data_IF_089081879120
#
_entry.id   IF_089081879120
#
_cell.length_a   1.000
_cell.length_b   1.000
_cell.length_c   1.000
_cell.angle_alpha   90.00
_cell.angle_beta   90.00
_cell.angle_gamma   90.00
#
_symmetry.space_group_name_H-M   'P 1'
#
loop_
_entity.id
_entity.type
_entity.pdbx_description
1 polymer ?
#
# COMPACT_ATOMS: atom_id res chain seq x y z
N UNK A 1 -30.91 9.22 17.96
CA UNK A 1 -28.97 9.40 17.87
C UNK A 1 -28.70 7.66 17.39
N UNK A 2 -29.51 7.60 15.77
CA UNK A 2 -28.99 6.67 15.22
C UNK A 2 -28.28 6.96 13.34
N UNK A 3 -27.75 8.23 13.69
CA UNK A 3 -27.55 8.37 12.12
C UNK A 3 -26.13 8.75 11.98
N UNK A 4 -25.41 8.22 13.14
CA UNK A 4 -23.48 7.85 13.12
C UNK A 4 -23.55 6.60 12.61
N UNK A 5 -22.65 6.57 11.72
CA UNK A 5 -21.32 5.42 11.12
C UNK A 5 -21.46 4.66 9.99
N UNK A 6 -21.63 5.44 8.49
CA UNK A 6 -21.91 4.75 7.66
C UNK A 6 -20.43 4.89 7.30
N UNK A 7 -19.05 5.16 7.14
CA UNK A 7 -17.84 5.09 7.09
C UNK A 7 -17.42 3.59 7.40
N UNK A 8 -17.64 3.39 8.79
CA UNK A 8 -17.25 2.10 9.30
C UNK A 8 -17.22 0.88 8.24
N UNK A 9 -18.11 0.89 7.58
CA UNK A 9 -18.77 0.06 6.89
C UNK A 9 -17.97 -0.06 5.34
N UNK A 10 -17.79 1.00 4.67
CA UNK A 10 -17.01 1.15 3.76
C UNK A 10 -15.69 1.34 3.39
N UNK A 11 -14.87 1.32 4.33
CA UNK A 11 -13.31 0.95 4.95
C UNK A 11 -12.72 -0.05 4.16
N UNK A 12 -13.39 -0.80 3.43
CA UNK A 12 -12.90 -2.20 3.10
C UNK A 12 -13.15 -1.94 1.62
N UNK A 13 -14.14 -1.26 1.64
CA UNK A 13 -14.33 -0.50 -0.12
C UNK A 13 -13.48 0.19 -0.56
N UNK A 14 -13.40 1.53 0.23
CA UNK A 14 -11.90 2.35 -0.55
C UNK A 14 -10.29 1.49 -0.08
N UNK A 15 -10.23 0.52 0.31
CA UNK A 15 -9.05 0.35 0.53
C UNK A 15 -9.67 -0.60 -0.69
N UNK A 16 -10.16 -1.34 -1.68
CA UNK A 16 -10.46 -1.58 -2.65
C UNK A 16 -9.89 -0.93 -4.01
N UNK A 17 -10.66 0.16 -3.71
CA UNK A 17 -10.69 1.39 -4.58
C UNK A 17 -9.50 1.90 -4.84
N UNK A 18 -7.97 2.01 -3.33
CA UNK A 18 -7.33 2.37 -3.25
C UNK A 18 -6.09 1.68 -4.42
N UNK A 19 -6.70 0.22 -4.60
CA UNK A 19 -6.04 -0.99 -5.23
C UNK A 19 -6.15 -0.54 -6.84
N UNK A 20 -7.36 -0.29 -6.69
CA UNK A 20 -8.04 -0.11 -8.22
C UNK A 20 -7.12 1.61 -8.74
N UNK A 21 -7.27 2.11 -8.05
CA UNK A 21 -6.37 3.46 -8.58
C UNK A 21 -4.69 3.29 -8.75
N UNK A 22 -3.94 2.33 -8.09
CA UNK A 22 -2.64 2.01 -8.43
C UNK A 22 -2.70 0.88 -9.80
N UNK A 23 -3.47 0.36 -9.56
CA UNK A 23 -3.63 -0.59 -10.98
C UNK A 23 -3.72 0.59 -12.27
N UNK A 24 -4.77 1.46 -12.03
CA UNK A 24 -5.05 2.27 -13.45
C UNK A 24 -3.78 3.40 -14.08
N UNK A 25 -3.04 3.00 -12.44
CA UNK A 25 -1.95 4.42 -12.93
C UNK A 25 -0.68 3.42 -13.43
N UNK A 26 -0.65 2.19 -12.94
CA UNK A 26 0.21 1.05 -13.58
C UNK A 26 -0.47 0.70 -14.56
N UNK A 27 -1.41 0.59 -15.18
CA UNK A 27 -2.15 0.68 -16.83
C UNK A 27 -1.44 1.34 -17.42
N UNK A 28 -1.65 3.10 -17.47
CA UNK A 28 -1.40 3.94 -18.13
C UNK A 28 -0.18 4.15 -18.29
N UNK A 29 0.73 4.11 -17.23
CA UNK A 29 1.99 4.15 -16.90
C UNK A 29 2.70 3.45 -18.08
N UNK A 30 2.33 2.45 -17.79
CA UNK A 30 2.92 0.83 -18.49
C UNK A 30 2.61 0.76 -20.10
N UNK A 31 1.03 1.52 -20.22
CA UNK A 31 1.18 1.69 -21.87
C UNK A 31 2.41 2.53 -22.82
N UNK A 32 2.45 3.95 -21.80
CA UNK A 32 3.14 4.94 -22.18
C UNK A 32 4.76 4.47 -22.49
N UNK A 33 5.18 3.91 -21.23
CA UNK A 33 6.69 3.43 -21.22
C UNK A 33 7.17 2.37 -21.96
N UNK A 34 6.21 1.10 -22.06
CA UNK A 34 5.76 -0.49 -22.84
C UNK A 34 5.94 -0.11 -24.45
N UNK A 35 6.12 1.34 -24.81
CA UNK A 35 6.90 0.96 -26.39
C UNK A 35 7.81 0.48 -26.76
N UNK A 36 8.10 0.03 -28.14
CA UNK A 36 9.09 -1.36 -28.64
C UNK A 36 10.45 -1.48 -27.97
N UNK A 37 11.07 -0.17 -27.62
CA UNK A 37 12.21 0.55 -27.18
C UNK A 37 12.29 0.21 -25.44
N UNK A 38 11.23 0.57 -25.08
CA UNK A 38 11.21 -0.07 -23.61
C UNK A 38 11.45 -1.65 -23.42
N UNK A 39 9.81 -2.54 -24.02
CA UNK A 39 10.81 -3.70 -24.43
C UNK A 39 12.34 -4.04 -24.09
N UNK A 40 12.89 -3.78 -25.13
CA UNK A 40 14.06 -4.45 -26.00
C UNK A 40 15.07 -4.20 -24.47
N UNK A 41 14.86 -2.28 -24.18
CA UNK A 41 15.68 -2.13 -22.91
C UNK A 41 15.64 -3.16 -21.89
N UNK A 42 14.29 -3.35 -21.47
CA UNK A 42 14.53 -4.08 -20.25
C UNK A 42 14.74 -5.54 -20.53
N UNK A 43 14.55 -5.83 -21.53
CA UNK A 43 15.50 -7.68 -22.06
C UNK A 43 17.19 -7.24 -22.38
N UNK A 44 17.30 -5.96 -22.95
CA UNK A 44 19.06 -6.16 -22.79
C UNK A 44 19.68 -6.04 -21.62
N UNK A 45 18.75 -5.20 -20.16
CA UNK A 45 19.36 -4.87 -18.66
C UNK A 45 19.21 -5.53 -17.94
N UNK A 46 17.95 -6.67 -18.04
CA UNK A 46 17.61 -7.23 -16.68
C UNK A 46 18.51 -8.66 -17.60
N UNK A 47 19.06 -9.43 -16.91
CA UNK A 47 19.83 -10.98 -17.16
C UNK A 47 18.81 -11.54 -16.00
N UNK A 48 17.95 -11.33 -17.04
CA UNK A 48 16.61 -12.62 -16.29
C UNK A 48 17.14 -13.59 -16.72
N UNK A 49 16.13 -14.52 -15.62
CA UNK A 49 15.81 -16.46 -16.09
C UNK A 49 16.12 -16.47 -17.57
N UNK A 50 16.60 -17.55 -18.19
CA UNK A 50 16.36 -17.81 -19.95
C UNK A 50 15.04 -17.82 -20.15
N UNK A 51 14.07 -18.46 -19.65
CA UNK A 51 12.74 -18.97 -19.61
C UNK A 51 11.62 -17.23 -19.40
N UNK A 52 12.27 -16.54 -18.74
CA UNK A 52 11.47 -15.33 -18.33
C UNK A 52 12.25 -13.99 -19.57
N UNK A 53 13.32 -14.45 -20.06
CA UNK A 53 13.93 -13.51 -20.94
C UNK A 53 13.33 -14.47 -22.52
N UNK A 54 12.88 -15.53 -22.62
CA UNK A 54 12.32 -15.86 -23.95
C UNK A 54 10.97 -15.48 -23.70
N UNK A 55 10.37 -15.16 -22.89
CA UNK A 55 8.98 -15.11 -23.15
C UNK A 55 8.84 -13.38 -22.80
N UNK A 56 9.32 -12.55 -22.64
CA UNK A 56 10.03 -11.08 -22.70
C UNK A 56 10.24 -11.30 -24.44
N UNK A 57 11.23 -11.88 -24.64
CA UNK A 57 11.21 -11.54 -26.52
C UNK A 57 10.11 -12.09 -27.10
N UNK A 58 9.43 -13.06 -26.71
CA UNK A 58 8.13 -13.34 -27.75
C UNK A 58 7.25 -12.03 -27.23
N UNK A 59 7.06 -11.28 -26.14
CA UNK A 59 5.99 -10.36 -26.05
C UNK A 59 6.44 -9.24 -26.58
N UNK A 60 7.80 -9.09 -27.09
CA UNK A 60 8.57 -7.24 -27.60
C UNK A 60 8.42 -8.07 -29.20
N UNK A 61 7.89 -9.12 -29.94
CA UNK A 61 8.18 -9.45 -30.82
C UNK A 61 6.49 -8.82 -31.09
N UNK A 62 5.15 -9.00 -30.50
CA UNK A 62 4.10 -8.75 -30.39
C UNK A 62 3.47 -7.74 -29.44
N UNK A 63 4.45 -6.40 -29.40
CA UNK A 63 4.06 -5.39 -28.22
C UNK A 63 2.72 -5.17 -28.34
N UNK A 64 2.37 -4.91 -29.18
CA UNK A 64 0.94 -4.07 -29.42
C UNK A 64 0.02 -4.82 -29.17
N UNK A 65 -0.06 -6.19 -29.87
CA UNK A 65 -1.29 -7.03 -29.16
C UNK A 65 -0.80 -7.32 -27.43
N UNK A 66 -0.06 -7.54 -26.84
CA UNK A 66 0.74 -8.05 -25.24
C UNK A 66 -0.12 -6.65 -24.91
N UNK A 67 -0.07 -5.29 -25.32
CA UNK A 67 0.10 -4.23 -24.48
C UNK A 67 -1.59 -4.45 -24.30
N UNK A 68 -2.58 -4.39 -25.35
CA UNK A 68 -4.02 -4.35 -25.94
C UNK A 68 -4.69 -5.52 -24.75
N UNK A 69 -3.85 -6.74 -25.00
CA UNK A 69 -4.29 -7.74 -24.05
C UNK A 69 -4.02 -7.33 -22.29
N UNK A 70 -3.02 -6.72 -21.96
CA UNK A 70 -2.44 -6.01 -20.69
C UNK A 70 -3.53 -4.99 -20.75
N UNK A 71 -4.22 -4.35 -21.44
CA UNK A 71 -5.18 -3.22 -20.96
C UNK A 71 -6.39 -3.60 -20.84
N UNK A 72 -7.09 -5.21 -21.40
CA UNK A 72 -8.37 -5.55 -21.74
C UNK A 72 -8.42 -5.95 -20.17
N UNK A 73 -7.32 -7.27 -19.67
CA UNK A 73 -7.32 -7.91 -18.43
C UNK A 73 -7.24 -6.97 -17.35
N UNK A 74 -6.61 -6.04 -17.45
CA UNK A 74 -6.52 -4.77 -16.24
C UNK A 74 -7.95 -4.01 -16.25
N UNK A 75 -8.52 -3.79 -17.09
CA UNK A 75 -9.79 -2.49 -17.23
C UNK A 75 -10.84 -3.52 -16.79
N UNK A 76 -10.87 -5.42 -16.89
CA UNK A 76 -11.81 -6.11 -16.85
C UNK A 76 -11.64 -6.59 -15.09
N UNK A 77 -10.07 -6.12 -14.59
CA UNK A 77 -9.88 -6.50 -13.62
C UNK A 77 -10.45 -5.26 -12.59
N UNK A 78 -10.42 -4.09 -13.44
CA UNK A 78 -11.16 -2.85 -12.60
C UNK A 78 -12.30 -2.89 -12.68
N UNK A 79 -12.89 -3.18 -13.40
CA UNK A 79 -14.75 -3.69 -13.66
C UNK A 79 -15.13 -4.40 -12.52
N UNK A 80 -14.22 -5.52 -12.58
CA UNK A 80 -14.87 -6.99 -11.38
C UNK A 80 -14.63 -6.38 -10.29
N UNK A 81 -13.46 -5.44 -10.27
CA UNK A 81 -12.97 -4.83 -8.54
C UNK A 81 -13.97 -4.12 -8.23
N UNK A 82 -14.30 -2.83 -8.84
CA UNK A 82 -15.11 -2.05 -8.37
C UNK A 82 -16.73 -2.06 -8.52
N UNK A 83 -17.11 -3.35 -9.74
CA UNK A 83 -18.72 -3.74 -9.72
C UNK A 83 -18.59 -4.86 -8.87
N UNK A 84 -17.63 -5.97 -8.72
CA UNK A 84 -17.96 -7.06 -7.74
C UNK A 84 -17.65 -6.92 -6.39
N UNK A 85 -17.52 -8.16 -5.84
CA UNK A 85 -17.23 -8.33 -4.45
C UNK A 85 -16.58 -9.38 -4.21
N UNK A 86 -16.03 -10.06 -5.84
CA UNK A 86 -15.35 -11.55 -6.12
C UNK A 86 -13.84 -11.32 -5.27
N UNK A 87 -13.60 -12.27 -4.34
CA UNK A 87 -12.48 -12.47 -3.94
C UNK A 87 -11.65 -13.03 -4.85
N UNK A 88 -11.76 -13.58 -6.28
CA UNK A 88 -10.84 -14.27 -6.88
C UNK A 88 -10.49 -13.18 -7.77
N UNK A 89 -10.82 -11.77 -7.68
CA UNK A 89 -10.68 -10.77 -8.42
C UNK A 89 -9.46 -9.82 -7.66
N UNK A 90 -9.43 -9.90 -5.93
CA UNK A 90 -8.40 -9.41 -5.82
C UNK A 90 -7.54 -10.39 -5.30
N UNK A 91 -7.60 -11.63 -5.50
CA UNK A 91 -6.34 -12.69 -5.47
C UNK A 91 -5.68 -12.70 -7.07
N UNK A 92 -6.31 -12.41 -7.81
CA UNK A 92 -5.50 -12.37 -9.44
C UNK A 92 -5.00 -10.90 -9.27
N UNK A 93 -5.81 -9.55 -9.07
CA UNK A 93 -4.73 -8.33 -8.88
C UNK A 93 -3.39 -9.13 -7.70
N UNK A 94 -3.49 -9.60 -6.45
CA UNK A 94 -2.16 -9.99 -5.90
C UNK A 94 -1.61 -10.50 -6.75
N UNK A 95 -1.36 -11.92 -7.26
CA UNK A 95 -0.64 -12.57 -8.41
C UNK A 95 -0.49 -11.59 -9.88
N UNK A 96 -1.00 -10.38 -9.76
CA UNK A 96 -0.74 -9.83 -10.94
C UNK A 96 0.58 -8.42 -10.14
N UNK A 97 0.48 -8.01 -8.90
CA UNK A 97 1.93 -7.36 -8.52
C UNK A 97 2.63 -8.14 -7.68
N UNK A 98 2.42 -9.22 -7.69
CA UNK A 98 3.44 -10.55 -7.70
C UNK A 98 4.54 -10.59 -8.84
N UNK A 99 3.62 -10.96 -9.65
CA UNK A 99 4.69 -11.00 -11.11
C UNK A 99 5.10 -9.28 -11.10
N UNK A 100 4.76 -8.21 -11.54
CA UNK A 100 5.60 -7.15 -11.98
C UNK A 100 6.77 -7.08 -10.75
N UNK A 101 6.55 -6.82 -9.61
CA UNK A 101 7.65 -7.42 -8.45
C UNK A 101 8.26 -8.20 -8.60
N UNK A 102 8.38 -9.68 -9.09
CA UNK A 102 8.99 -10.73 -9.53
C UNK A 102 10.22 -9.90 -10.65
N UNK A 103 9.81 -9.48 -12.01
CA UNK A 103 10.40 -8.88 -13.15
C UNK A 103 10.91 -7.57 -12.66
N UNK A 104 10.68 -6.54 -11.30
CA UNK A 104 10.94 -5.71 -11.14
C UNK A 104 12.52 -6.02 -9.90
N UNK A 105 12.71 -7.05 -9.52
CA UNK A 105 13.17 -7.31 -8.86
C UNK A 105 15.40 -7.31 -9.52
N UNK A 106 15.84 -6.63 -8.54
CA UNK A 106 17.42 -6.01 -9.13
C UNK A 106 17.16 -5.14 -9.36
N UNK A 107 16.50 -4.38 -9.80
CA UNK A 107 16.54 -2.54 -9.97
C UNK A 107 16.74 -1.67 -9.36
N UNK A 108 18.18 -1.32 -9.08
CA UNK A 108 18.43 -0.08 -8.07
C UNK A 108 17.62 0.66 -7.90
N UNK A 109 17.09 1.65 -6.75
CA UNK A 109 16.38 2.61 -6.06
C UNK A 109 14.82 1.65 -6.02
N UNK A 110 14.32 0.14 -6.43
CA UNK A 110 12.86 0.08 -5.97
C UNK A 110 12.82 -0.02 -5.07
N UNK A 111 11.89 0.47 -4.03
CA UNK A 111 11.59 0.41 -2.95
C UNK A 111 10.77 -1.11 -2.39
N UNK A 112 11.21 -1.76 -1.92
CA UNK A 112 11.11 -3.18 -1.60
C UNK A 112 8.98 -3.17 -1.90
N UNK A 113 8.64 -2.70 -0.62
CA UNK A 113 6.91 -2.52 -0.29
C UNK A 113 6.20 -1.95 -1.54
N UNK A 114 6.59 -1.19 -2.65
CA UNK A 114 6.01 -0.75 -3.83
C UNK A 114 5.00 -1.06 -4.75
N UNK A 115 5.73 -2.88 -4.94
CA UNK A 115 4.60 -3.76 -5.12
C UNK A 115 3.99 -4.44 -4.33
N UNK A 116 5.20 -4.84 -3.35
CA UNK A 116 4.78 -6.05 -2.19
C UNK A 116 3.67 -5.71 -1.11
N UNK A 117 3.16 -4.17 -0.91
CA UNK A 117 2.15 -3.71 -0.25
C UNK A 117 1.09 -3.27 -0.86
N UNK A 118 0.48 -3.59 -2.33
CA UNK A 118 -0.85 -3.94 -3.05
C UNK A 118 -1.04 -5.00 -3.08
N UNK A 119 0.34 -5.93 -3.50
CA UNK A 119 0.35 -7.10 -3.37
C UNK A 119 -0.57 -7.81 -2.15
N UNK A 120 -0.02 -7.50 -1.19
CA UNK A 120 -0.39 -8.66 0.38
C UNK A 120 -1.64 -7.63 0.89
N UNK A 121 -1.90 -6.33 0.78
CA UNK A 121 -3.30 -6.03 0.87
C UNK A 121 -4.71 -6.71 -0.17
N UNK A 122 -4.08 -6.48 -1.23
CA UNK A 122 -4.95 -7.48 -2.11
C UNK A 122 -5.34 -8.96 -2.02
N UNK A 123 -4.27 -9.39 -1.14
CA UNK A 123 -3.99 -11.28 -1.26
C UNK A 123 -5.06 -11.07 0.77
N UNK A 124 -4.55 -10.18 1.12
CA UNK A 124 -5.23 -10.20 2.89
C UNK A 124 -6.76 -10.02 2.47
N UNK A 125 -7.59 -9.08 2.02
CA UNK A 125 -8.71 -8.58 0.95
C UNK A 125 -9.22 -10.09 0.48
N UNK A 126 -8.93 -10.46 -0.05
CA UNK A 126 -9.15 -12.48 -0.81
C UNK A 126 -9.28 -12.94 0.19
N UNK A 127 -8.44 -13.54 1.04
CA UNK A 127 -8.84 -14.27 1.81
C UNK A 127 -10.15 -13.87 3.33
N UNK A 128 -10.04 -12.68 3.59
CA UNK A 128 -11.03 -11.98 3.95
C UNK A 128 -12.54 -12.67 3.81
N UNK A 129 -13.30 -13.47 4.50
CA UNK A 129 -14.15 -13.96 4.15
C UNK A 129 -15.79 -12.97 4.28
N UNK A 130 -16.06 -12.38 3.26
CA UNK A 130 -17.09 -11.08 3.05
C UNK A 130 -18.29 -12.28 3.31
N UNK A 131 -19.59 -11.91 3.39
CA UNK A 131 -20.83 -12.27 2.72
C UNK A 131 -21.13 -11.38 1.35
N UNK A 132 -21.57 -11.97 0.59
CA UNK A 132 -21.53 -11.97 -0.86
C UNK A 132 -22.79 -10.85 -0.91
N UNK A 133 -23.61 -10.58 0.14
CA UNK A 133 -24.54 -9.62 0.31
C UNK A 133 -24.09 -8.12 1.44
N UNK A 134 -24.19 -6.79 0.42
CA UNK A 134 -23.44 -5.74 1.06
C UNK A 134 -24.69 -5.15 1.97
N UNK A 135 -24.56 -5.05 3.03
CA UNK A 135 -25.37 -4.12 3.78
C UNK A 135 -26.42 -3.40 3.27
N UNK A 136 -28.09 -3.42 3.56
CA UNK A 136 -28.98 -2.69 2.74
C UNK A 136 -29.23 -1.51 4.14
N UNK A 137 -28.56 0.34 3.68
CA UNK A 137 -28.29 1.31 4.19
C UNK A 137 -29.36 2.44 3.22
N UNK A 138 -30.24 2.86 4.19
CA UNK A 138 -31.10 3.91 3.48
C UNK A 138 -30.52 5.39 3.79
N UNK A 139 -29.44 5.30 4.26
CA UNK A 139 -28.38 6.60 4.66
C UNK A 139 -27.78 7.07 3.88
N UNK A 140 -27.47 6.40 2.83
CA UNK A 140 -26.08 6.61 1.48
C UNK A 140 -26.86 8.16 0.96
N UNK A 141 -26.34 9.04 1.82
CA UNK A 141 -26.15 10.18 0.81
C UNK A 141 -25.09 10.28 -0.11
N UNK A 142 -25.83 9.98 -1.29
CA UNK A 142 -24.98 10.20 -2.73
C UNK A 142 -24.37 11.65 -2.82
N UNK A 143 -24.92 12.55 -2.97
CA UNK A 143 -24.10 13.38 -2.81
C UNK A 143 -22.63 13.82 -1.98
N UNK A 144 -22.78 13.43 -0.82
CA UNK A 144 -21.23 13.72 0.36
C UNK A 144 -20.50 12.42 -0.53
N UNK A 145 -21.23 10.89 -0.87
CA UNK A 145 -20.14 10.06 -1.33
C UNK A 145 -19.52 10.81 -2.96
N UNK A 146 -20.45 11.20 -3.62
CA UNK A 146 -20.22 11.85 -4.99
C UNK A 146 -18.84 13.22 -4.67
N UNK A 147 -19.08 14.33 -3.63
CA UNK A 147 -17.85 15.34 -3.50
C UNK A 147 -16.96 14.61 -2.74
N UNK A 148 -16.93 13.87 -2.20
CA UNK A 148 -15.74 12.97 -1.39
C UNK A 148 -14.89 12.36 -2.53
N UNK A 149 -15.31 12.17 -3.47
CA UNK A 149 -15.14 10.95 -4.78
C UNK A 149 -14.15 12.46 -5.37
N UNK A 150 -14.89 13.22 -5.69
CA UNK A 150 -14.45 14.64 -6.48
C UNK A 150 -13.18 14.93 -5.61
N UNK A 151 -13.53 15.24 -4.44
CA UNK A 151 -11.99 15.86 -3.15
C UNK A 151 -10.87 14.67 -3.50
N UNK A 152 -11.26 13.26 -3.61
CA UNK A 152 -10.23 12.32 -3.41
C UNK A 152 -9.77 12.12 -4.89
N UNK A 153 -10.35 12.38 -5.82
CA UNK A 153 -10.00 12.39 -7.20
C UNK A 153 -8.86 13.68 -7.85
N UNK A 154 -9.71 14.65 -7.18
CA UNK A 154 -8.52 16.17 -6.87
C UNK A 154 -7.31 16.13 -6.11
N UNK A 155 -7.21 15.39 -5.32
CA UNK A 155 -6.06 15.04 -4.56
C UNK A 155 -5.43 14.11 -5.57
N UNK A 156 -5.87 13.02 -5.50
CA UNK A 156 -4.65 12.01 -6.59
C UNK A 156 -4.18 12.85 -8.14
N UNK A 157 -4.99 13.94 -8.48
CA UNK A 157 -4.34 14.41 -9.64
C UNK A 157 -3.19 15.64 -8.81
N UNK A 158 -3.41 16.09 -8.11
CA UNK A 158 -2.53 16.86 -7.54
C UNK A 158 -1.38 16.35 -6.98
N UNK A 159 -1.44 14.87 -6.45
CA UNK A 159 -0.47 13.74 -6.20
C UNK A 159 1.23 13.94 -7.19
N UNK A 160 -0.32 13.29 -8.31
CA UNK A 160 0.33 12.80 -9.32
C UNK A 160 0.98 14.03 -10.53
N UNK A 161 0.67 15.33 -10.25
CA UNK A 161 0.63 16.55 -10.97
C UNK A 161 2.08 16.66 -10.25
N UNK A 162 2.02 16.94 -8.76
CA UNK A 162 3.36 17.07 -7.76
C UNK A 162 4.67 16.43 -8.28
N UNK A 163 3.98 15.06 -8.46
CA UNK A 163 5.24 13.96 -8.91
C UNK A 163 5.86 14.44 -10.03
N UNK A 164 5.58 15.09 -10.79
CA UNK A 164 5.71 15.33 -12.47
C UNK A 164 6.43 14.05 -12.88
N UNK A 165 5.23 12.67 -13.00
CA UNK A 165 5.78 11.21 -13.34
C UNK A 165 5.13 11.34 -14.40
N UNK A 166 6.35 11.77 -15.64
CA UNK A 166 6.18 11.58 -17.15
C UNK A 166 6.40 12.81 -18.00
N UNK A 167 7.01 13.86 -16.92
CA UNK A 167 7.64 14.67 -17.86
C UNK A 167 6.63 15.71 -18.34
N UNK A 168 6.40 16.38 -19.20
CA UNK A 168 5.57 17.58 -19.97
C UNK A 168 4.42 16.64 -20.21
N UNK A 169 4.30 15.09 -19.82
CA UNK A 169 3.18 14.79 -20.40
C UNK A 169 2.75 14.02 -19.49
N UNK A 170 2.98 14.20 -18.17
CA UNK A 170 3.03 14.13 -16.77
C UNK A 170 1.23 14.63 -16.33
N UNK A 171 0.76 16.14 -16.85
CA UNK A 171 -0.39 16.20 -16.31
C UNK A 171 -1.55 15.89 -17.24
N UNK A 172 -1.33 15.58 -18.33
CA UNK A 172 -1.95 14.65 -19.41
C UNK A 172 -2.30 13.17 -18.37
N UNK A 173 -1.59 12.54 -17.84
CA UNK A 173 -1.66 10.80 -17.40
C UNK A 173 -1.99 11.43 -16.24
N UNK A 174 -1.85 12.39 -15.30
CA UNK A 174 -2.58 12.98 -13.79
C UNK A 174 -3.96 13.01 -14.13
N UNK A 175 -4.12 13.87 -15.34
CA UNK A 175 -5.56 14.48 -15.50
C UNK A 175 -6.59 12.99 -15.77
N UNK A 176 -6.26 11.86 -17.05
CA UNK A 176 -6.28 10.91 -17.55
C UNK A 176 -6.61 9.88 -16.42
N UNK A 177 -5.95 9.89 -15.81
CA UNK A 177 -5.88 8.98 -14.87
C UNK A 177 -6.92 9.32 -13.14
N UNK A 178 -6.73 10.46 -13.18
CA UNK A 178 -7.89 11.13 -12.21
C UNK A 178 -9.07 10.74 -12.28
N UNK A 179 -9.73 11.64 -14.33
CA UNK A 179 -11.02 11.07 -14.70
C UNK A 179 -10.95 9.58 -14.66
N UNK A 180 -10.42 8.67 -15.17
CA UNK A 180 -10.61 7.28 -15.07
C UNK A 180 -11.11 6.50 -13.49
N UNK A 181 -10.21 7.08 -12.47
CA UNK A 181 -10.33 6.75 -11.47
C UNK A 181 -12.10 7.68 -10.90
N UNK A 182 -11.83 8.72 -11.11
CA UNK A 182 -13.32 9.53 -11.14
C UNK A 182 -14.81 8.57 -11.76
N UNK A 183 -14.67 8.39 -12.87
CA UNK A 183 -15.68 7.62 -13.13
C UNK A 183 -15.77 6.24 -12.94
N UNK A 184 -14.77 5.38 -12.47
CA UNK A 184 -14.92 4.27 -11.91
C UNK A 184 -15.80 4.39 -10.13
N UNK A 185 -15.18 5.29 -9.84
CA UNK A 185 -16.04 5.54 -8.59
C UNK A 185 -17.22 5.71 -8.27
N UNK A 186 -17.68 6.77 -9.17
CA UNK A 186 -19.01 6.91 -9.72
C UNK A 186 -19.66 5.37 -9.84
N UNK A 187 -19.17 4.98 -10.80
CA UNK A 187 -19.66 3.62 -11.16
C UNK A 187 -19.66 2.51 -10.00
N UNK A 188 -18.53 2.20 -8.82
CA UNK A 188 -18.94 1.72 -7.96
C UNK A 188 -20.15 2.40 -7.33
N UNK A 189 -20.02 4.08 -6.66
CA UNK A 189 -20.94 4.30 -5.97
C UNK A 189 -22.51 3.98 -6.66
N UNK A 190 -22.41 3.85 -8.19
CA UNK A 190 -24.23 3.82 -8.21
C UNK A 190 -23.95 2.12 -8.29
N UNK A 191 -23.36 0.99 -8.12
CA UNK A 191 -23.12 -0.22 -8.33
C UNK A 191 -23.78 -0.65 -7.00
N UNK A 192 -22.90 0.22 -5.82
CA UNK A 192 -23.19 -0.42 -4.38
C UNK A 192 -24.45 0.50 -4.09
N UNK A 193 -25.03 1.37 -4.39
CA UNK A 193 -26.12 2.08 -4.04
C UNK A 193 -27.44 0.95 -4.44
N UNK A 194 -27.18 0.35 -6.21
CA UNK A 194 -28.45 -0.67 -6.67
C UNK A 194 -28.51 -2.37 -5.63
N UNK A 195 -27.32 -2.41 -5.00
CA UNK A 195 -27.01 -3.49 -4.48
C UNK A 195 -27.36 -3.67 -3.00
N UNK A 196 -27.21 -2.16 -2.57
CA UNK A 196 -28.18 -1.81 -1.14
C UNK A 196 -29.48 -2.18 -1.01
N UNK A 197 -30.48 -1.88 -1.82
CA UNK A 197 -31.42 -2.45 -2.13
C UNK A 197 -32.35 -3.98 -1.84
N UNK A 198 -31.52 -4.67 -1.96
CA UNK A 198 -31.18 -5.99 -1.39
C UNK A 198 -31.59 -6.06 0.09
N UNK A 199 -32.61 -6.46 0.38
CA UNK A 199 -32.78 -6.65 2.24
C UNK A 199 -31.90 -7.52 2.53
N UNK A 200 -30.78 -7.43 3.61
CA UNK A 200 -30.15 -8.07 4.17
C UNK A 200 -30.32 -8.56 5.20
N UNK A 201 -30.45 -10.07 5.98
CA UNK A 201 -30.43 -9.87 7.02
C UNK A 201 -29.98 -9.77 8.40
N UNK A 202 -29.96 -9.23 9.62
CA UNK A 202 -29.22 -8.68 10.38
C UNK A 202 -28.23 -9.81 10.72
N UNK A 203 -27.99 -11.14 10.80
CA UNK A 203 -26.90 -12.03 11.04
C UNK A 203 -25.82 -11.46 9.84
N UNK A 204 -25.95 -10.97 8.62
CA UNK A 204 -25.27 -10.78 7.73
C UNK A 204 -24.40 -9.16 7.58
N UNK A 205 -24.85 -8.41 8.52
CA UNK A 205 -24.59 -7.31 9.04
C UNK A 205 -23.81 -7.41 10.19
N UNK A 206 -24.25 -8.49 10.97
CA UNK A 206 -23.16 -8.78 12.21
C UNK A 206 -21.25 -9.36 11.52
N UNK A 207 -21.99 -10.29 10.67
CA UNK A 207 -20.63 -11.06 9.37
C UNK A 207 -19.70 -10.01 8.71
N UNK A 208 -20.54 -9.27 8.35
CA UNK A 208 -20.01 -8.21 7.79
C UNK A 208 -18.75 -6.81 8.40
N UNK A 209 -19.46 -6.89 9.80
CA UNK A 209 -18.44 -5.91 11.21
C UNK A 209 -17.68 -7.10 11.62
N UNK A 210 -18.06 -8.14 11.37
CA UNK A 210 -17.00 -9.12 12.11
C UNK A 210 -15.77 -9.38 11.08
N UNK A 211 -15.95 -9.34 9.78
CA UNK A 211 -14.93 -9.60 8.58
C UNK A 211 -14.17 -8.65 9.00
N UNK A 212 -14.92 -7.22 8.23
CA UNK A 212 -14.53 -6.10 8.43
C UNK A 212 -13.03 -5.87 9.53
N UNK A 213 -13.74 -6.16 10.99
CA UNK A 213 -12.10 -5.95 11.42
C UNK A 213 -11.17 -6.62 11.48
N UNK A 214 -11.84 -8.01 11.16
CA UNK A 214 -10.54 -9.32 11.31
C UNK A 214 -9.51 -8.64 9.90
N UNK A 215 -10.32 -8.20 8.72
CA UNK A 215 -9.21 -7.81 8.01
C UNK A 215 -8.37 -6.71 8.27
N UNK A 216 -9.16 -5.40 9.09
CA UNK A 216 -8.43 -4.42 9.35
C UNK A 216 -7.33 -5.08 10.44
N UNK A 217 -7.66 -5.66 11.59
CA UNK A 217 -6.70 -6.47 12.01
C UNK A 217 -5.23 -6.82 11.67
N UNK A 218 -5.55 -7.97 10.42
CA UNK A 218 -4.38 -8.34 9.45
C UNK A 218 -3.67 -7.29 8.77
N UNK A 219 -4.65 -6.11 8.74
CA UNK A 219 -3.52 -4.93 7.46
C UNK A 219 -3.00 -4.28 9.03
N UNK A 220 -3.25 -4.16 10.04
CA UNK A 220 -2.42 -3.48 11.23
C UNK A 220 -1.06 -4.28 11.10
N UNK A 221 -1.10 -5.60 11.23
CA UNK A 221 0.07 -6.90 11.22
C UNK A 221 0.92 -6.71 10.08
N UNK A 222 0.39 -5.75 8.65
CA UNK A 222 1.29 -5.71 7.71
C UNK A 222 2.07 -4.72 7.39
N UNK A 223 1.24 -3.62 8.42
CA UNK A 223 1.74 -2.16 8.37
C UNK A 223 3.33 -2.48 9.31
N UNK A 224 3.34 -3.24 10.99
CA UNK A 224 3.70 -3.25 11.60
C UNK A 224 5.06 -4.04 11.33
N UNK A 225 5.07 -5.19 10.88
CA UNK A 225 6.14 -5.81 9.75
C UNK A 225 6.44 -4.97 8.69
N UNK A 226 5.85 -3.95 7.85
CA UNK A 226 6.66 -3.33 6.99
C UNK A 226 7.14 -1.92 7.66
N UNK A 227 7.03 -1.36 8.98
CA UNK A 227 7.81 -1.04 10.00
C UNK A 227 8.96 -1.66 10.16
N UNK A 228 8.94 -2.63 10.97
CA UNK A 228 9.82 -3.31 11.58
C UNK A 228 10.81 -3.82 10.56
N UNK A 229 10.60 -3.86 8.85
CA UNK A 229 11.69 -3.99 8.41
C UNK A 229 12.16 -3.01 7.97
N UNK A 230 11.73 -2.16 7.46
CA UNK A 230 11.79 -0.17 7.40
C UNK A 230 13.09 0.32 8.25
N UNK A 231 12.60 -0.32 9.54
CA UNK A 231 14.24 0.20 10.37
C UNK A 231 14.82 -0.35 10.74
N UNK A 232 15.23 -1.61 10.58
CA UNK A 232 16.53 -2.48 9.89
C UNK A 232 17.01 -1.95 8.96
N UNK A 233 16.38 -2.12 7.59
CA UNK A 233 16.85 -2.02 6.50
C UNK A 233 17.66 -0.38 6.71
N UNK A 234 16.72 0.64 6.87
CA UNK A 234 17.88 1.82 7.71
C UNK A 234 18.53 2.21 8.70
N UNK A 235 18.59 1.13 9.29
CA UNK A 235 20.02 0.75 10.10
C UNK A 235 20.97 0.53 9.38
N UNK A 236 20.95 -0.90 8.85
CA UNK A 236 21.65 -1.26 7.53
C UNK A 236 21.92 -0.31 6.59
N UNK A 237 21.43 0.22 6.03
CA UNK A 237 21.63 1.73 5.15
C UNK A 237 22.79 2.69 5.68
N UNK A 238 23.00 2.66 7.15
CA UNK A 238 22.94 3.66 7.93
C UNK A 238 22.54 4.56 8.09
N UNK A 239 20.88 5.19 7.12
CA UNK A 239 20.29 6.20 6.86
C UNK A 239 19.92 6.33 8.98
N UNK A 240 19.95 6.29 9.92
CA UNK A 240 20.15 6.12 11.50
C UNK A 240 21.45 6.82 11.83
N UNK A 241 22.28 7.35 10.47
CA UNK A 241 23.34 7.76 11.62
C UNK A 241 23.37 9.26 11.09
N UNK A 242 23.76 10.65 11.76
CA UNK A 242 24.02 11.55 10.89
C UNK A 242 24.38 11.74 9.95
N UNK A 243 25.72 11.51 8.82
CA UNK A 243 26.31 11.17 8.16
C UNK A 243 25.32 10.90 7.15
N UNK A 244 24.41 9.70 7.47
CA UNK A 244 24.01 8.91 6.24
C UNK A 244 22.38 9.59 6.36
N UNK A 245 22.32 10.01 6.66
CA UNK A 245 21.02 10.81 7.01
C UNK A 245 20.66 12.24 6.29
N UNK A 246 22.13 12.90 6.58
CA UNK A 246 22.19 14.54 6.20
C UNK A 246 22.52 14.37 4.78
N UNK A 247 23.25 13.30 4.05
CA UNK A 247 23.35 12.81 3.09
C UNK A 247 22.56 12.57 2.22
N UNK A 248 21.50 11.67 3.04
CA UNK A 248 19.60 11.36 2.48
C UNK A 248 18.97 12.79 1.77
N UNK A 249 19.07 13.50 3.11
CA UNK A 249 18.03 14.57 2.69
C UNK A 249 18.89 15.55 1.86
N UNK A 250 20.15 15.64 1.96
CA UNK A 250 20.98 16.80 0.62
C UNK A 250 21.02 16.18 -0.30
N UNK A 251 20.57 14.70 -0.90
CA UNK A 251 20.51 14.27 -2.44
C UNK A 251 19.18 14.79 -2.83
N UNK A 252 17.95 14.30 -1.50
CA UNK A 252 16.66 15.03 -1.87
C UNK A 252 16.23 16.18 -2.18
N UNK A 253 16.90 17.09 -1.32
CA UNK A 253 17.08 18.42 -1.46
C UNK A 253 17.80 18.58 -3.10
N UNK A 254 18.63 18.09 -3.50
CA UNK A 254 19.35 18.50 -3.97
C UNK A 254 18.47 17.92 -5.73
N UNK A 255 17.96 16.85 -5.80
CA UNK A 255 17.30 16.17 -7.01
C UNK A 255 15.45 15.99 -6.86
N UNK A 256 15.15 16.71 -6.26
CA UNK A 256 13.80 16.86 -6.12
C UNK A 256 13.05 17.68 -7.09
N UNK A 257 11.71 17.09 -8.08
CA UNK A 257 11.66 18.11 -8.84
C UNK A 257 9.79 18.63 -8.49
N UNK A 258 9.87 18.36 -7.06
CA UNK A 258 8.36 19.12 -6.52
C UNK A 258 8.67 20.34 -6.17
N UNK A 259 7.21 21.22 -6.52
CA UNK A 259 7.58 22.48 -6.11
C UNK A 259 8.20 23.19 -5.58
N UNK A 260 8.47 24.34 -5.32
CA UNK A 260 9.36 25.46 -4.15
C UNK A 260 8.86 25.09 -3.23
N UNK A 261 7.77 25.02 -2.30
CA UNK A 261 7.99 24.73 -1.36
C UNK A 261 8.02 23.63 -0.42
N UNK A 262 8.19 22.13 -1.68
CA UNK A 262 8.45 20.96 -0.81
C UNK A 262 10.09 20.97 -0.83
N UNK A 263 10.77 22.05 -1.96
CA UNK A 263 11.97 22.07 -1.72
C UNK A 263 12.61 22.83 -0.85
N UNK A 264 12.23 24.12 -0.47
CA UNK A 264 12.19 24.77 0.41
C UNK A 264 12.27 23.68 2.01
N UNK A 265 11.29 23.32 2.01
CA UNK A 265 11.43 22.61 3.33
C UNK A 265 12.37 21.24 3.30
N UNK A 266 12.63 21.01 2.26
CA UNK A 266 13.78 19.60 2.09
C UNK A 266 15.07 20.38 2.89
N UNK A 267 15.11 21.71 2.52
CA UNK A 267 16.51 22.89 2.58
C UNK A 267 16.58 22.73 4.37
N UNK A 268 15.47 22.83 4.77
CA UNK A 268 15.35 23.21 6.05
C UNK A 268 14.90 21.67 7.09
N UNK A 269 14.78 20.83 6.51
CA UNK A 269 15.39 19.60 7.03
C UNK A 269 16.47 18.99 6.93
N UNK A 270 17.33 19.58 6.20
CA UNK A 270 18.86 19.23 6.03
C UNK A 270 19.78 20.14 7.38
N UNK A 271 18.78 21.12 7.83
CA UNK A 271 19.69 21.62 9.04
C UNK A 271 19.28 20.90 10.03
N UNK A 272 18.34 20.54 9.99
CA UNK A 272 18.26 19.69 11.14
C UNK A 272 18.02 17.94 11.21
N UNK A 273 18.73 17.58 10.61
CA UNK A 273 19.58 16.54 10.12
C UNK A 273 19.86 15.76 11.22
N UNK A 274 20.83 16.26 11.86
CA UNK A 274 21.66 15.92 13.30
C UNK A 274 20.31 15.11 14.40
N UNK A 275 19.46 15.92 14.44
CA UNK A 275 18.09 15.39 15.95
C UNK A 275 16.82 14.46 14.86
N UNK A 276 16.97 15.05 13.30
CA UNK A 276 15.75 14.31 13.27
C UNK A 276 15.72 12.98 12.72
N UNK A 277 17.42 12.30 12.84
CA UNK A 277 17.84 10.89 12.96
C UNK A 277 17.29 10.07 13.63
N UNK A 278 17.56 10.79 14.89
CA UNK A 278 17.54 10.36 16.01
C UNK A 278 15.92 10.32 16.48
N UNK A 279 15.32 11.19 16.04
CA UNK A 279 13.46 11.12 16.29
C UNK A 279 13.06 10.14 15.44
N UNK A 280 13.64 10.17 14.24
CA UNK A 280 12.79 9.44 13.09
C UNK A 280 13.33 7.94 13.72
N UNK A 281 14.45 7.07 13.90
CA UNK A 281 14.61 6.29 14.66
C UNK A 281 13.57 5.66 15.47
N UNK A 282 13.66 6.60 16.73
CA UNK A 282 12.71 6.29 17.50
C UNK A 282 11.24 6.30 17.33
N UNK A 283 10.36 7.08 16.73
CA UNK A 283 9.46 7.06 16.22
C UNK A 283 9.17 6.14 15.40
N UNK A 284 9.70 5.23 14.68
CA UNK A 284 9.46 4.35 13.85
C UNK A 284 9.34 2.93 14.75
N UNK A 285 10.45 2.63 15.54
CA UNK A 285 11.08 1.71 16.24
C UNK A 285 9.63 1.37 16.81
N UNK A 286 8.99 2.60 17.99
CA UNK A 286 8.01 2.76 18.67
C UNK A 286 6.46 2.37 17.80
N UNK A 287 6.59 3.16 16.47
CA UNK A 287 5.34 2.59 15.97
C UNK A 287 5.47 1.54 15.28
N UNK A 288 6.45 0.72 15.02
CA UNK A 288 6.90 -1.07 14.67
C UNK A 288 6.33 -1.52 15.41
N UNK A 289 6.94 -1.33 16.47
CA UNK A 289 6.61 -2.65 17.79
C UNK A 289 5.34 -2.25 18.13
N UNK A 290 4.37 -1.25 18.30
CA UNK A 290 3.24 -0.60 19.17
C UNK A 290 2.04 -1.25 18.08
N UNK A 291 2.21 -1.18 16.88
CA UNK A 291 0.90 -2.01 15.40
C UNK A 291 1.45 -3.50 15.59
N UNK A 292 2.23 -4.07 15.86
CA UNK A 292 2.82 -5.56 15.71
C UNK A 292 2.35 -6.26 17.18
N UNK A 293 2.47 -5.43 18.23
CA UNK A 293 2.01 -6.18 19.72
C UNK A 293 0.93 -5.87 19.99
N UNK A 294 -0.08 -4.70 18.83
CA UNK A 294 -1.32 -4.41 19.22
C UNK A 294 -1.44 -3.81 20.55
N UNK A 295 -0.19 -2.53 20.94
CA UNK A 295 -0.32 -1.72 22.21
C UNK A 295 -0.94 -0.49 21.66
N UNK A 296 -1.68 0.69 22.46
CA UNK A 296 -1.42 2.17 22.22
C UNK A 296 -2.46 2.24 20.58
N UNK A 297 -3.45 1.01 20.40
CA UNK A 297 -3.06 1.12 18.45
C UNK A 297 -3.51 1.74 18.01
N UNK A 298 -4.59 2.77 18.45
CA UNK A 298 -5.29 4.40 17.47
C UNK A 298 -3.70 5.55 17.57
N UNK A 299 -3.47 5.35 18.78
CA UNK A 299 -2.26 6.69 18.69
C UNK A 299 -1.38 6.29 17.63
N UNK A 300 -0.57 4.57 17.53
CA UNK A 300 0.50 4.13 16.84
C UNK A 300 -0.21 3.82 15.61
N UNK A 301 -1.83 4.04 15.15
CA UNK A 301 -2.27 3.99 13.53
C UNK A 301 -2.30 5.26 12.91
N UNK A 302 -2.12 6.44 13.66
CA UNK A 302 -2.22 7.82 13.62
C UNK A 302 -0.90 8.63 13.52
N UNK A 303 0.11 8.04 14.07
CA UNK A 303 1.48 8.09 14.35
C UNK A 303 2.30 7.72 13.03
N UNK A 304 1.59 6.30 12.53
CA UNK A 304 2.54 5.75 11.46
C UNK A 304 1.57 6.40 10.57
N UNK A 305 0.77 6.95 10.02
CA UNK A 305 -0.37 7.49 8.80
C UNK A 305 0.77 8.92 8.98
N UNK A 306 0.98 9.02 9.86
CA UNK A 306 1.57 10.87 9.79
C UNK A 306 3.51 10.60 9.25
N UNK A 307 3.34 9.72 9.81
CA UNK A 307 5.27 9.20 9.55
C UNK A 307 5.22 8.50 8.26
N UNK A 308 4.16 7.88 7.82
CA UNK A 308 4.52 7.40 6.61
C UNK A 308 3.62 8.41 5.51
N UNK A 309 2.58 9.28 5.71
CA UNK A 309 2.62 10.94 5.09
C UNK A 309 3.56 11.77 4.84
N UNK A 310 4.34 12.24 5.78
CA UNK A 310 5.29 12.71 6.04
C UNK A 310 6.76 12.58 5.09
N UNK A 311 6.89 10.75 4.95
CA UNK A 311 7.97 10.32 4.33
C UNK A 311 7.62 10.33 2.54
N UNK A 312 6.31 10.10 2.33
CA UNK A 312 5.79 9.90 1.00
C UNK A 312 6.07 11.84 0.41
N UNK A 313 6.01 12.66 1.72
CA UNK A 313 5.75 13.73 0.85
C UNK A 313 7.59 14.01 0.75
N UNK A 314 8.05 13.62 1.38
CA UNK A 314 9.59 14.34 1.09
C UNK A 314 10.29 13.92 0.15
N UNK A 315 9.63 12.12 -0.07
CA UNK A 315 9.81 11.06 -1.45
C UNK A 315 9.25 11.93 -2.72
N UNK A 316 8.39 12.68 -2.73
CA UNK A 316 7.57 13.07 -3.51
C UNK A 316 8.54 14.28 -4.79
N UNK A 317 8.70 13.20 -5.71
CA UNK A 317 9.52 13.96 -6.85
C UNK A 317 11.08 13.72 -6.96
N UNK A 318 11.19 12.74 -6.02
CA UNK A 318 12.60 12.32 -6.18
C UNK A 318 12.78 11.17 -7.27
N UNK A 319 13.77 11.23 -8.13
CA UNK A 319 13.94 9.90 -9.08
C UNK A 319 13.89 8.40 -8.30
N UNK A 320 13.40 7.74 -8.92
CA UNK A 320 13.33 6.19 -7.94
C UNK A 320 14.18 5.63 -8.51
N UNK A 321 15.23 5.78 -8.98
CA UNK A 321 16.70 5.28 -9.39
C UNK A 321 18.00 5.47 -7.97
N UNK A 322 18.77 4.72 -7.16
CA UNK A 322 19.63 4.88 -6.44
C UNK A 322 20.96 4.78 -7.13
N UNK A 323 22.08 6.22 -7.08
CA UNK A 323 21.70 7.12 -6.78
C UNK A 323 20.50 8.60 -7.72
N UNK A 324 19.94 8.94 -7.89
CA UNK A 324 18.93 9.95 -8.43
C UNK A 324 19.85 10.64 -9.38
N UNK A 325 19.40 10.72 -10.39
CA UNK A 325 19.82 11.75 -11.83
C UNK A 325 18.92 12.55 -12.62
N UNK A 326 19.24 13.54 -12.24
CA UNK A 326 18.03 14.81 -12.89
C UNK A 326 17.58 14.19 -14.46
N UNK A 327 16.15 14.67 -14.54
CA UNK A 327 16.02 13.99 -15.51
C UNK A 327 15.57 12.51 -15.59
N UNK A 328 16.06 11.74 -14.68
CA UNK A 328 15.78 10.24 -14.60
C UNK A 328 14.34 9.92 -14.04
N UNK A 329 14.14 8.43 -14.15
CA UNK A 329 12.43 8.22 -14.25
C UNK A 329 11.70 8.68 -12.90
N UNK A 330 10.92 10.06 -12.67
CA UNK A 330 10.96 9.84 -11.73
C UNK A 330 10.03 8.79 -10.33
N UNK A 331 10.39 9.44 -9.02
CA UNK A 331 9.40 8.60 -8.53
C UNK A 331 8.07 8.38 -8.30
N UNK A 332 7.66 7.06 -8.29
CA UNK A 332 6.26 6.24 -8.42
C UNK A 332 5.57 6.63 -7.13
N UNK A 333 4.91 7.68 -7.00
CA UNK A 333 4.02 8.48 -6.20
C UNK A 333 3.12 7.13 -4.83
N UNK A 334 2.89 6.18 -5.88
CA UNK A 334 1.98 5.07 -4.88
C UNK A 334 2.91 4.31 -4.14
N UNK A 335 4.72 4.25 -3.73
CA UNK A 335 5.70 4.06 -2.54
C UNK A 335 4.61 3.70 -1.42
N UNK A 336 4.65 4.78 -1.01
CA UNK A 336 4.18 5.35 0.49
C UNK A 336 2.66 5.64 0.41
N UNK A 337 2.53 6.73 -0.23
CA UNK A 337 1.48 6.79 -0.57
C UNK A 337 -0.54 6.00 -0.33
N UNK A 338 0.16 5.09 -1.11
CA UNK A 338 -0.70 3.64 -0.74
C UNK A 338 -0.59 3.25 0.35
N UNK A 339 0.48 3.04 1.30
CA UNK A 339 0.47 2.47 2.62
C UNK A 339 -0.15 3.53 3.20
N UNK A 340 0.35 5.04 3.15
CA UNK A 340 -0.74 5.78 3.93
C UNK A 340 -1.44 6.23 3.41
N UNK A 341 -2.81 6.12 2.78
CA UNK A 341 -4.51 6.13 2.83
C UNK A 341 -4.72 4.74 3.06
N UNK A 342 -3.92 3.32 3.21
CA UNK A 342 -4.70 2.61 3.61
C UNK A 342 -4.38 2.53 5.18
N UNK A 343 -3.21 2.59 5.49
CA UNK A 343 -2.91 3.74 7.42
C UNK A 343 -4.04 4.07 7.99
N UNK A 344 -4.45 5.57 7.09
CA UNK A 344 -5.51 6.38 7.30
C UNK A 344 -7.23 6.03 7.37
N UNK A 345 -7.24 4.88 6.47
CA UNK A 345 -8.86 4.60 6.46
C UNK A 345 -8.58 3.11 7.74
N UNK A 346 -7.80 2.35 8.09
CA UNK A 346 -7.30 2.02 9.11
C UNK A 346 -7.69 2.74 10.29
N UNK A 347 -6.55 3.87 10.56
CA UNK A 347 -6.49 4.67 11.71
C UNK A 347 -8.17 5.66 11.82
N UNK A 348 -9.05 5.91 10.95
CA UNK A 348 -10.26 6.56 10.93
C UNK A 348 -11.29 5.52 11.08
N UNK A 349 -11.20 4.30 11.00
CA UNK A 349 -11.69 2.62 11.45
C UNK A 349 -11.93 2.63 12.68
N UNK A 350 -10.87 2.60 13.39
CA UNK A 350 -10.37 2.34 14.68
C UNK A 350 -10.76 3.35 15.75
N UNK A 351 -10.28 4.31 15.13
CA UNK A 351 -10.84 5.86 15.88
C UNK A 351 -12.61 5.80 16.19
N UNK A 352 -13.36 5.04 15.14
CA UNK A 352 -15.01 5.14 14.86
C UNK A 352 -15.26 4.12 16.25
N UNK A 353 -14.80 3.12 15.89
CA UNK A 353 -14.71 1.78 17.24
C UNK A 353 -14.76 2.21 18.67
N UNK A 354 -13.56 3.19 18.82
CA UNK A 354 -12.90 3.09 20.20
C UNK A 354 -14.56 4.63 20.45
N UNK A 355 -14.52 5.45 19.62
CA UNK A 355 -15.69 6.43 20.08
C UNK A 355 -17.10 5.81 20.40
N UNK A 356 -17.30 4.98 19.77
CA UNK A 356 -18.62 3.76 20.65
C UNK A 356 -17.74 3.48 21.59
N UNK A 357 -17.52 2.91 22.27
CA UNK A 357 -16.85 2.03 23.33
C UNK A 357 -16.44 3.06 24.01
N UNK A 358 -15.67 4.60 24.13
CA UNK A 358 -15.43 5.38 25.10
C UNK A 358 -14.23 4.93 25.84
N UNK A 359 -13.52 4.17 25.89
CA UNK A 359 -12.58 3.54 26.89
C UNK A 359 -11.64 3.89 26.55
N UNK A 360 -10.43 3.62 27.80
CA UNK A 360 -9.16 3.93 27.62
C UNK A 360 -8.61 2.33 26.99
N UNK A 361 -9.24 1.39 27.50
CA UNK A 361 -8.73 -0.34 27.70
C UNK A 361 -8.87 -0.16 25.70
N UNK A 362 -9.93 0.21 25.28
CA UNK A 362 -10.42 0.49 23.86
C UNK A 362 -9.22 1.15 22.61
N UNK A 363 -8.69 2.19 23.40
CA UNK A 363 -7.82 2.94 22.82
C UNK A 363 -6.57 2.67 22.91
N UNK A 364 -6.14 2.00 24.00
CA UNK A 364 -4.39 1.36 24.04
C UNK A 364 -4.52 -0.04 23.22
N UNK A 365 -5.61 -0.73 23.85
CA UNK A 365 -5.92 -2.40 23.30
C UNK A 365 -6.26 -2.75 21.50
N UNK A 366 -7.08 -1.97 21.22
CA UNK A 366 -8.45 -2.37 20.50
C UNK A 366 -9.79 -2.86 21.11
N UNK A 367 -10.54 -2.70 20.55
CA UNK A 367 -11.82 -3.43 20.73
C UNK A 367 -11.51 -5.02 20.79
N UNK A 368 -12.16 -5.63 21.87
CA UNK A 368 -11.81 -7.62 21.90
C UNK A 368 -12.05 -8.19 21.03
N UNK A 369 -11.45 -8.65 20.07
CA UNK A 369 -11.98 -9.71 18.91
C UNK A 369 -12.11 -10.70 20.01
N UNK A 370 -13.13 -11.34 20.40
CA UNK A 370 -13.07 -12.56 20.28
C UNK A 370 -12.46 -13.35 19.62
N UNK A 371 -11.98 -14.47 21.08
CA UNK A 371 -10.73 -15.11 20.17
C UNK A 371 -11.04 -16.00 18.89
N UNK A 372 -11.96 -15.45 18.14
CA UNK A 372 -12.22 -16.35 17.16
C UNK A 372 -11.33 -15.50 15.67
N UNK A 373 -10.14 -15.48 16.15
CA UNK A 373 -9.16 -15.15 14.83
C UNK A 373 -9.36 -16.18 13.95
N UNK A 374 -9.85 -16.20 12.93
CA UNK A 374 -10.15 -17.18 12.06
C UNK A 374 -8.62 -17.52 11.92
N UNK A 375 -8.39 -19.09 11.96
CA UNK A 375 -7.20 -19.49 11.63
C UNK A 375 -6.76 -19.62 10.14
N UNK A 376 -8.06 -19.55 9.19
CA UNK A 376 -7.80 -19.04 7.63
C UNK A 376 -7.08 -17.52 7.86
N UNK A 377 -7.55 -16.47 8.16
CA UNK A 377 -7.09 -14.97 8.23
C UNK A 377 -5.34 -15.17 8.86
N UNK A 378 -5.08 -16.26 10.08
CA UNK A 378 -4.10 -16.08 10.48
C UNK A 378 -3.01 -16.77 9.75
N UNK A 379 -3.70 -17.76 9.28
CA UNK A 379 -2.85 -18.63 8.22
C UNK A 379 -2.61 -17.96 7.08
N UNK A 380 -3.47 -17.11 6.41
CA UNK A 380 -3.20 -16.45 5.33
C UNK A 380 -2.10 -15.65 5.24
N UNK A 381 -1.93 -14.54 5.94
CA UNK A 381 -0.81 -13.80 6.47
C UNK A 381 0.12 -14.50 6.54
N UNK A 382 0.18 -15.50 7.69
CA UNK A 382 1.54 -16.24 7.48
C UNK A 382 1.63 -16.82 6.42
N UNK A 383 1.28 -17.46 5.75
CA UNK A 383 1.09 -18.41 4.47
C UNK A 383 1.74 -17.38 3.41
N UNK A 384 1.07 -16.20 3.06
CA UNK A 384 1.57 -15.10 2.40
C UNK A 384 3.05 -14.41 2.55
N UNK A 385 3.36 -14.40 3.83
CA UNK A 385 4.41 -13.80 4.22
C UNK A 385 5.53 -14.96 4.15
N UNK A 386 5.61 -16.28 4.50
CA UNK A 386 6.24 -17.80 4.27
C UNK A 386 5.98 -17.97 2.70
N UNK A 387 5.23 -17.21 2.21
CA UNK A 387 5.83 -17.28 0.64
C UNK A 387 6.13 -16.40 -0.08
N UNK A 388 6.23 -14.85 0.39
CA UNK A 388 7.59 -13.60 0.59
C UNK A 388 8.16 -13.96 0.91
N UNK A 389 9.05 -14.83 1.73
CA UNK A 389 9.95 -14.72 2.70
C UNK A 389 11.04 -16.09 1.85
N UNK A 390 9.90 -17.56 1.28
CA UNK A 390 10.76 -18.48 0.59
C UNK A 390 10.90 -17.90 -1.04
N UNK A 391 10.11 -16.86 -1.32
CA UNK A 391 10.15 -16.48 -2.53
C UNK A 391 11.77 -15.36 -2.95
N UNK A 392 11.86 -14.41 -1.68
CA UNK A 392 12.91 -13.75 -1.20
C UNK A 392 13.93 -14.35 -0.96
N UNK A 393 14.08 -15.60 -0.31
CA UNK A 393 15.02 -16.30 -0.31
C UNK A 393 15.45 -17.44 -1.41
N UNK A 394 14.62 -17.78 -1.91
CA UNK A 394 14.81 -18.56 -3.49
C UNK A 394 15.56 -17.56 -4.43
N UNK A 395 15.29 -16.57 -4.05
CA UNK A 395 15.81 -15.35 -5.21
C UNK A 395 17.01 -15.12 -4.66
N UNK A 396 17.50 -15.11 -3.13
CA UNK A 396 18.35 -14.53 -2.24
C UNK A 396 19.71 -15.51 -3.03
N UNK A 397 19.43 -17.03 -3.16
CA UNK A 397 20.37 -17.97 -3.40
C UNK A 397 20.77 -17.81 -5.07
N UNK A 398 20.20 -17.28 -5.71
CA UNK A 398 20.32 -16.55 -7.55
C UNK A 398 21.19 -15.35 -7.12
N UNK A 399 20.76 -14.42 -6.33
CA UNK A 399 21.34 -13.32 -6.99
C UNK A 399 22.59 -12.60 -5.60
N UNK A 400 23.61 -13.54 -5.79
CA UNK A 400 24.17 -13.13 -4.10
C UNK A 400 25.37 -12.15 -3.74
N UNK A 401 25.40 -10.78 -4.43
CA UNK A 401 26.28 -9.73 -4.68
C UNK A 401 25.92 -8.91 -3.46
N UNK A 402 24.72 -8.70 -2.38
CA UNK A 402 24.62 -7.49 -2.13
C UNK A 402 23.74 -6.83 -0.61
N UNK A 403 24.51 -7.95 0.32
CA UNK A 403 24.21 -8.14 1.61
C UNK A 403 23.21 -7.42 2.36
N UNK A 404 21.74 -7.47 1.61
CA UNK A 404 20.27 -7.34 1.47
C UNK A 404 19.68 -8.71 2.80
N UNK A 405 20.58 -9.63 3.06
CA UNK A 405 20.19 -11.28 3.94
C UNK A 405 20.16 -10.79 4.92
N UNK A 406 21.36 -10.00 5.60
CA UNK A 406 20.96 -9.44 7.48
C UNK A 406 19.99 -9.19 7.72
N UNK A 407 19.59 -7.79 6.85
CA UNK A 407 18.07 -7.47 6.94
C UNK A 407 16.62 -8.50 7.00
N UNK A 408 16.49 -9.01 6.11
CA UNK A 408 15.47 -9.47 5.91
C UNK A 408 15.37 -11.12 7.01
N UNK A 409 16.62 -11.34 7.59
CA UNK A 409 17.16 -12.31 8.59
C UNK A 409 16.09 -11.56 10.20
N UNK A 410 16.92 -10.41 10.40
CA UNK A 410 16.92 -9.90 11.41
C UNK A 410 15.62 -9.22 11.66
N UNK A 411 14.56 -8.86 10.28
CA UNK A 411 13.13 -8.61 10.16
C UNK A 411 12.72 -10.06 10.63
N UNK A 412 13.09 -11.30 10.36
CA UNK A 412 12.59 -12.40 10.99
C UNK A 412 12.38 -12.49 12.32
N UNK A 413 13.52 -12.61 12.86
CA UNK A 413 13.89 -12.40 14.25
C UNK A 413 12.94 -11.92 14.78
N UNK A 414 13.29 -10.18 14.64
CA UNK A 414 12.47 -9.38 15.15
C UNK A 414 10.69 -9.86 15.16
N UNK A 415 10.31 -10.14 14.25
CA UNK A 415 9.14 -10.40 13.93
C UNK A 415 8.45 -11.33 14.40
N UNK A 416 9.68 -12.90 14.44
CA UNK A 416 9.04 -13.71 15.68
C UNK A 416 8.98 -13.99 16.97
N UNK A 417 9.66 -12.92 17.56
CA UNK A 417 10.21 -12.82 18.90
C UNK A 417 9.21 -11.06 18.84
N UNK A 418 8.89 -10.69 18.59
CA UNK A 418 7.69 -9.77 18.80
C UNK A 418 5.93 -10.35 18.76
N UNK A 419 5.77 -11.48 17.93
CA UNK A 419 4.88 -12.30 17.89
C UNK A 419 4.63 -13.26 18.92
N UNK A 420 5.57 -13.72 19.53
CA UNK A 420 5.94 -14.57 20.88
C UNK A 420 5.03 -13.84 21.93
N UNK A 421 5.99 -12.25 21.92
CA UNK A 421 5.41 -11.75 23.20
C UNK A 421 3.66 -11.18 23.01
N UNK A 422 3.37 -11.21 21.63
CA UNK A 422 2.25 -10.48 21.77
C UNK A 422 1.25 -11.60 21.97
N UNK A 423 1.57 -13.19 21.57
CA UNK A 423 0.91 -14.24 22.32
C UNK A 423 1.23 -14.43 23.46
N UNK A 424 2.15 -13.71 24.24
CA UNK A 424 1.72 -13.93 25.17
C UNK A 424 0.92 -13.15 26.37
N UNK A 425 1.15 -11.59 25.59
CA UNK A 425 0.05 -10.36 25.81
C UNK A 425 -1.13 -10.95 25.77
N UNK A 426 -1.34 -11.08 24.98
CA UNK A 426 -2.97 -11.96 24.33
C UNK A 426 -3.67 -12.97 25.63
N UNK A 427 -2.85 -14.10 26.10
CA UNK A 427 -2.97 -15.06 27.64
C UNK A 427 -3.55 -13.87 28.56
N UNK A 428 -2.91 -12.67 28.73
CA UNK A 428 -3.20 -11.85 29.68
C UNK A 428 -4.57 -10.96 29.72
N UNK A 429 -4.51 -10.67 28.08
CA UNK A 429 -6.06 -9.66 27.46
C UNK A 429 -7.40 -10.80 27.55
N UNK A 430 -7.53 -12.24 27.74
CA UNK A 430 -8.57 -13.17 27.97
C UNK A 430 -9.02 -12.99 29.55
#
# INVERSE_FOLDING_TARGET
>A
MTHRLSIMDHSIDYIRWLIGCVLIQFTVYTYITLSLHGWQSLIAKNKLFPIVNAFFLVMSHHVMLSSVIIWVVVALLLVFLFIGTNRWCLFLVGLLFLFVWLVTLGKPGTWLFKYVMPMAVSLILSLSAYPNASPNRNSFNLSVSLALTFLFSVLLFLLYWMSQDGGVEATFIAGLSAVIAFVLLVCAHVATYYRSKKSVSCDDHESYRKATNNTINALLYLFGFMLVYQVISDAYLHWFTTQGYEHLIAVYAKYTQAPLHTKSFLVLLERFSPWLHIVQLILESVLAIGLLLRIVTIPCLWGATLLCGALAWIETGIPAAWPPQLGGSISWVWTLWFTTFCLFICAVYKTQQWMTQCSLKALIMGHRTSLSWNNSIRNGIIVSYSLLLLLAIALRVLASSAGRIGVLEDTIIAVSFLTIIKAYIERYRA
#
